data_IF_260039961766
#
_entry.id   IF_260039961766
#
_cell.length_a   1.000
_cell.length_b   1.000
_cell.length_c   1.000
_cell.angle_alpha   90.00
_cell.angle_beta   90.00
_cell.angle_gamma   90.00
#
_symmetry.space_group_name_H-M   'P 1'
#
loop_
_entity.id
_entity.type
_entity.pdbx_description
1 polymer ?
#
# COMPACT_ATOMS: atom_id res chain seq x y z
N UNK A 1 2.36 13.56 -5.48
CA UNK A 1 3.75 12.64 -6.23
C UNK A 1 4.54 12.39 -4.40
N UNK A 2 4.84 11.21 -4.13
CA UNK A 2 4.83 10.70 -3.23
C UNK A 2 6.38 10.08 -3.38
N UNK A 3 7.21 10.85 -2.75
CA UNK A 3 8.46 10.54 -2.74
C UNK A 3 9.32 9.53 -1.60
N UNK A 4 9.68 8.87 -1.64
CA UNK A 4 10.23 7.65 -0.99
C UNK A 4 11.88 7.23 -0.84
N UNK A 5 12.54 7.71 0.27
CA UNK A 5 13.78 7.25 0.19
C UNK A 5 14.07 5.89 0.72
N UNK A 6 15.08 5.11 0.13
CA UNK A 6 15.04 3.58 0.02
C UNK A 6 16.51 3.44 0.11
N UNK A 7 17.04 2.42 1.33
CA UNK A 7 18.41 2.04 1.10
C UNK A 7 19.26 0.43 -0.48
N UNK A 8 17.87 0.21 -0.87
CA UNK A 8 17.47 -0.29 -1.98
C UNK A 8 16.38 -0.52 -2.80
N UNK A 9 16.55 1.15 -3.77
CA UNK A 9 15.45 1.69 -4.70
C UNK A 9 14.63 0.81 -5.54
N UNK A 10 15.40 0.07 -5.97
CA UNK A 10 14.54 -0.99 -6.99
C UNK A 10 13.87 -2.09 -5.88
N UNK A 11 14.37 -2.60 -4.80
CA UNK A 11 13.26 -3.73 -3.88
C UNK A 11 12.00 -2.67 -4.09
N UNK A 12 12.31 -1.22 -3.02
CA UNK A 12 10.99 -0.71 -2.51
C UNK A 12 10.06 -0.50 -3.82
N UNK A 13 10.55 0.32 -4.98
CA UNK A 13 10.01 0.48 -5.96
C UNK A 13 8.91 -0.30 -6.67
N UNK A 14 9.58 -2.08 -6.41
CA UNK A 14 8.79 -3.09 -6.50
C UNK A 14 7.96 -3.09 -6.03
N UNK A 15 7.76 -3.22 -4.30
CA UNK A 15 7.46 -3.40 -3.20
C UNK A 15 5.48 -2.46 -3.62
N UNK A 16 6.50 -1.03 -3.75
CA UNK A 16 5.44 -0.13 -3.73
C UNK A 16 4.22 -0.37 -4.97
N UNK A 17 4.82 -0.63 -6.45
CA UNK A 17 4.24 -0.56 -7.09
C UNK A 17 3.08 -2.56 -6.98
N UNK A 18 3.04 -2.99 -6.37
CA UNK A 18 1.94 -3.93 -5.85
C UNK A 18 0.71 -3.28 -5.32
N UNK A 19 1.57 -1.78 -4.62
CA UNK A 19 -0.13 -1.11 -4.42
C UNK A 19 -0.30 0.01 -5.55
N UNK A 20 -1.72 -0.34 -5.54
CA UNK A 20 -2.50 0.36 -6.86
C UNK A 20 -2.47 1.63 -6.09
N UNK A 21 -1.24 2.52 -5.87
CA UNK A 21 -1.09 3.51 -5.07
C UNK A 21 -1.75 4.37 -6.42
N UNK A 22 -3.04 5.56 -6.10
CA UNK A 22 -2.90 6.49 -6.95
C UNK A 22 -2.46 8.17 -7.43
N UNK A 23 -1.42 7.55 -6.84
CA UNK A 23 -0.50 8.91 -6.47
C UNK A 23 0.77 8.35 -7.20
N UNK A 24 1.34 9.33 -8.24
CA UNK A 24 2.67 8.82 -8.53
C UNK A 24 3.77 8.81 -7.56
N UNK A 25 4.43 7.83 -7.75
CA UNK A 25 5.96 7.51 -6.76
C UNK A 25 6.95 7.61 -7.34
N UNK A 26 7.80 8.33 -6.45
CA UNK A 26 9.42 8.75 -6.54
C UNK A 26 10.36 7.70 -6.02
N UNK A 27 10.92 6.88 -5.88
CA UNK A 27 12.17 6.00 -4.99
C UNK A 27 13.24 6.52 -5.14
N UNK A 28 13.95 7.36 -4.20
CA UNK A 28 15.66 7.63 -4.48
C UNK A 28 16.51 6.55 -2.88
N UNK A 29 17.56 6.85 -3.64
CA UNK A 29 18.62 6.58 -3.21
C UNK A 29 18.95 6.94 -1.82
N UNK A 30 19.03 6.50 0.03
CA UNK A 30 19.25 6.50 0.93
C UNK A 30 20.16 5.71 1.67
N UNK A 31 21.06 6.58 2.68
CA UNK A 31 21.95 5.79 3.43
C UNK A 31 21.49 5.06 4.78
N UNK A 32 20.07 5.56 5.21
CA UNK A 32 19.08 4.90 6.13
C UNK A 32 17.72 5.60 5.60
N UNK A 33 17.01 4.51 6.07
CA UNK A 33 15.52 4.02 5.52
C UNK A 33 14.70 5.25 6.08
N UNK A 34 13.84 6.17 5.45
CA UNK A 34 12.62 7.14 5.22
C UNK A 34 11.87 7.24 6.49
N UNK A 35 12.06 8.62 7.45
CA UNK A 35 10.58 8.45 8.59
C UNK A 35 9.05 8.89 7.82
N UNK A 36 8.54 8.00 8.23
CA UNK A 36 7.18 7.78 8.05
C UNK A 36 6.24 8.09 6.68
N UNK A 37 6.08 6.69 5.76
CA UNK A 37 5.28 7.07 4.44
C UNK A 37 3.73 6.70 5.11
N UNK A 38 3.01 7.40 5.40
CA UNK A 38 1.49 7.40 5.29
C UNK A 38 1.27 7.28 4.18
N UNK A 39 0.99 5.65 3.31
CA UNK A 39 0.63 5.81 1.76
C UNK A 39 -1.12 5.05 2.14
N UNK A 40 -2.30 5.28 2.18
CA UNK A 40 -3.21 4.98 1.96
C UNK A 40 -3.62 3.94 0.62
N UNK A 41 -3.06 2.58 0.51
CA UNK A 41 -3.28 2.12 -0.75
C UNK A 41 -5.65 1.70 -0.95
N UNK A 42 -5.55 1.76 -1.76
CA UNK A 42 -7.22 1.60 -2.11
C UNK A 42 -7.57 -0.21 -1.77
N UNK A 43 -7.65 -0.85 -1.18
CA UNK A 43 -8.54 -2.16 -1.08
C UNK A 43 -9.46 -2.78 -0.86
N UNK A 44 -10.05 -3.54 -0.75
CA UNK A 44 -11.17 -4.48 -0.77
C UNK A 44 -11.25 -4.67 0.92
N UNK A 45 -10.19 -5.63 1.02
CA UNK A 45 -9.65 -6.65 2.20
C UNK A 45 -8.36 -5.74 3.06
N UNK A 46 -8.51 -5.64 4.02
CA UNK A 46 -7.02 -5.42 4.76
C UNK A 46 -6.51 -6.53 5.23
N UNK A 47 -7.51 -7.57 5.71
CA UNK A 47 -6.83 -9.00 6.14
C UNK A 47 -6.04 -9.61 4.70
N UNK A 48 -6.71 -9.70 3.57
CA UNK A 48 -6.08 -10.19 2.36
C UNK A 48 -4.89 -9.36 2.07
N UNK A 49 -5.09 -8.05 2.02
CA UNK A 49 -3.88 -7.41 0.99
C UNK A 49 -2.84 -7.53 1.89
N UNK A 50 -3.13 -7.46 3.15
CA UNK A 50 -1.89 -7.32 4.68
C UNK A 50 -1.22 -8.88 4.27
N UNK A 51 -2.14 -9.95 4.29
CA UNK A 51 -1.34 -11.23 3.93
C UNK A 51 -0.65 -11.51 2.85
N UNK A 52 -1.62 -11.06 2.21
CA UNK A 52 -0.11 -10.62 0.75
C UNK A 52 1.00 -10.11 1.00
N UNK A 53 1.01 -8.97 0.90
CA UNK A 53 2.11 -7.68 1.45
C UNK A 53 3.02 -8.57 2.33
N UNK A 54 2.86 -9.00 3.79
CA UNK A 54 3.72 -10.21 4.42
C UNK A 54 4.15 -11.24 3.47
N UNK A 55 4.15 -11.97 2.49
CA UNK A 55 4.74 -12.80 1.94
C UNK A 55 5.64 -12.06 0.97
N UNK A 56 5.80 -10.35 0.29
CA UNK A 56 5.99 -10.21 -0.18
C UNK A 56 7.58 -9.21 0.69
N UNK A 57 7.67 -9.69 2.32
CA UNK A 57 8.13 -9.04 2.77
C UNK A 57 8.47 -8.20 3.84
N UNK A 58 6.78 -7.50 3.50
CA UNK A 58 5.99 -6.31 4.88
C UNK A 58 6.39 -7.44 5.91
N UNK A 59 5.56 -5.85 7.34
CA UNK A 59 5.66 -6.89 8.48
C UNK A 59 4.42 -6.14 9.30
N UNK A 60 3.78 -6.69 10.30
CA UNK A 60 2.34 -5.89 10.96
C UNK A 60 2.66 -5.56 12.04
N UNK A 61 2.59 -4.05 11.84
CA UNK A 61 3.71 -3.42 13.53
C UNK A 61 2.15 -3.10 14.70
N UNK A 62 0.80 -2.94 14.57
CA UNK A 62 -0.47 -3.16 14.66
C UNK A 62 -1.59 -2.88 13.88
N UNK A 63 -2.47 -3.36 15.06
CA UNK A 63 -3.93 -2.68 14.20
C UNK A 63 -4.31 -1.47 15.43
N UNK A 64 -5.56 -0.51 14.38
CA UNK A 64 -5.84 -0.09 14.12
C UNK A 64 -7.52 0.22 14.07
N UNK A 65 -8.44 1.40 14.47
CA UNK A 65 -9.53 1.23 14.29
C UNK A 65 -10.14 0.98 13.04
N UNK A 66 -9.23 1.35 11.82
CA UNK A 66 -10.01 1.55 10.35
C UNK A 66 -8.77 0.68 9.76
N UNK A 67 -7.52 -0.34 10.15
CA UNK A 67 -6.57 -0.31 9.25
C UNK A 67 -5.21 -1.10 10.01
N UNK A 68 -4.18 -1.38 9.29
CA UNK A 68 -3.13 -1.57 9.82
C UNK A 68 -1.80 -0.89 9.62
N UNK A 69 -1.18 -0.90 11.13
CA UNK A 69 0.34 -0.13 10.95
C UNK A 69 1.35 -1.36 10.79
N UNK A 70 1.97 -0.96 9.04
CA UNK A 70 2.67 -1.83 8.39
C UNK A 70 4.42 -1.69 8.18
N UNK A 71 5.05 -2.15 8.11
CA UNK A 71 6.85 -2.18 8.16
C UNK A 71 7.00 -2.35 6.56
N UNK A 72 7.24 -1.59 5.46
CA UNK A 72 7.91 -2.40 4.11
C UNK A 72 9.27 -3.16 4.07
N UNK A 73 9.78 -3.59 3.73
CA UNK A 73 10.72 -4.66 3.23
C UNK A 73 12.29 -4.30 4.06
N UNK A 74 11.88 -2.26 4.03
CA UNK A 74 13.22 -1.79 4.78
C UNK A 74 13.00 -1.56 5.84
N UNK A 75 11.73 -1.53 6.72
CA UNK A 75 11.52 -1.24 7.81
C UNK A 75 10.71 0.27 7.78
N UNK A 76 10.41 1.12 6.85
CA UNK A 76 9.87 2.28 6.93
C UNK A 76 8.47 1.82 7.24
N UNK A 77 7.35 2.60 8.07
CA UNK A 77 6.18 2.18 8.65
C UNK A 77 5.44 3.24 7.39
N UNK A 78 4.21 2.22 7.18
CA UNK A 78 3.12 2.58 6.72
C UNK A 78 1.87 2.20 6.75
N UNK A 79 0.51 2.67 6.46
CA UNK A 79 -0.85 2.98 7.13
C UNK A 79 -1.59 1.61 6.17
N UNK A 80 -2.38 0.89 6.10
CA UNK A 80 -3.05 0.06 5.43
C UNK A 80 -4.88 0.12 5.93
N UNK A 81 -5.23 0.47 5.21
CA UNK A 81 -6.83 1.13 4.92
C UNK A 81 -7.93 1.17 3.85
N UNK A 82 -8.77 0.49 4.24
CA UNK A 82 -9.82 -0.15 3.48
C UNK A 82 -10.55 1.15 2.35
N UNK A 83 -10.41 1.15 1.08
CA UNK A 83 -10.81 2.10 0.28
C UNK A 83 -12.37 1.91 0.18
N UNK A 84 -12.95 3.32 1.04
CA UNK A 84 -14.79 3.20 1.21
C UNK A 84 -15.28 3.30 -0.47
N UNK A 85 -14.81 4.14 -1.00
CA UNK A 85 -15.56 4.17 -2.61
C UNK A 85 -14.78 2.94 -3.33
N UNK A 86 -14.52 1.97 -2.95
CA UNK A 86 -14.06 1.07 -3.88
C UNK A 86 -15.39 0.24 -4.58
N UNK A 87 -16.61 -0.22 -3.61
CA UNK A 87 -17.54 -0.75 -3.71
C UNK A 87 -18.56 -0.36 -4.70
N UNK A 88 -18.17 1.18 -5.33
CA UNK A 88 -18.66 1.57 -6.50
C UNK A 88 -18.18 1.44 -7.79
N UNK A 89 -17.36 0.52 -7.85
CA UNK A 89 -16.19 -0.11 -9.24
C UNK A 89 -17.14 -1.43 -9.65
N UNK A 90 -17.54 -2.59 -8.46
CA UNK A 90 -18.37 -3.53 -8.75
C UNK A 90 -19.61 -3.71 -9.83
N UNK A 91 -20.28 -2.00 -9.91
CA UNK A 91 -21.71 -2.16 -10.77
C UNK A 91 -20.76 -2.58 -12.20
N UNK A 92 -20.96 -3.77 -12.07
CA UNK A 92 -20.48 -4.46 -13.52
C UNK A 92 -21.69 -3.89 -14.78
N UNK A 93 -21.34 -3.96 -15.77
CA UNK A 93 -22.45 -2.86 -16.66
C UNK A 93 -23.48 -3.25 -16.40
N UNK A 94 -24.14 -2.18 -16.17
CA UNK A 94 -25.41 -2.07 -15.80
C UNK A 94 -26.43 -3.03 -16.82
N UNK A 95 -27.61 -3.99 -16.42
CA UNK A 95 -28.42 -5.18 -17.51
C UNK A 95 -28.61 -3.91 -18.38
N UNK A 96 -28.37 -3.49 -19.35
CA UNK A 96 -29.29 -2.89 -20.45
C UNK A 96 -29.53 -4.11 -21.09
N UNK A 97 -30.94 -4.62 -20.39
CA UNK A 97 -32.35 -4.98 -21.05
C UNK A 97 -33.50 -3.92 -20.74
N UNK A 98 -34.13 -3.91 -22.15
CA UNK A 98 -34.82 -4.73 -22.82
C UNK A 98 -34.35 -4.64 -24.36
#
# INVERSE_FOLDING_TARGET
>A
MLRIEAVDPSRISRFWTLLHVDTPMQVSLAKVPAMWIVVQPLIRSVEDEASFLVTQGAEVVGEFEHGLLMRDPEGNPFYLEPNPDLHLLDDGPADLEP
#
